data_IF_552885658884
#
_entry.id   IF_552885658884
#
_cell.length_a   1.000
_cell.length_b   1.000
_cell.length_c   1.000
_cell.angle_alpha   90.00
_cell.angle_beta   90.00
_cell.angle_gamma   90.00
#
_symmetry.space_group_name_H-M   'P 1'
#
loop_
_entity.id
_entity.type
_entity.pdbx_description
1 polymer ?
#
# COMPACT_ATOMS: atom_id res chain seq x y z
N UNK A 1 -10.46 5.38 -10.53
CA UNK A 1 -10.37 4.03 -11.39
C UNK A 1 -11.20 3.94 -12.52
N UNK A 2 -11.76 4.14 -13.07
CA UNK A 2 -13.07 4.23 -13.68
C UNK A 2 -11.77 5.20 -15.11
N UNK A 3 -11.00 5.83 -15.10
CA UNK A 3 -10.39 6.05 -16.36
C UNK A 3 -9.08 4.74 -16.84
N UNK A 4 -8.89 4.39 -15.59
CA UNK A 4 -8.16 3.34 -15.83
C UNK A 4 -8.73 1.80 -16.67
N UNK A 5 -9.88 1.48 -16.40
CA UNK A 5 -10.71 0.44 -16.50
C UNK A 5 -11.00 0.85 -17.45
N UNK A 6 -12.10 2.23 -18.07
CA UNK A 6 -12.05 2.46 -19.47
C UNK A 6 -11.00 2.17 -20.53
N UNK A 7 -9.95 2.32 -20.32
CA UNK A 7 -8.99 2.22 -21.05
C UNK A 7 -8.28 0.80 -21.60
N UNK A 8 -8.68 -0.07 -20.34
CA UNK A 8 -8.47 -1.17 -20.69
C UNK A 8 -9.23 -2.02 -21.50
N UNK A 9 -10.37 -1.43 -21.12
CA UNK A 9 -11.38 -2.33 -22.02
C UNK A 9 -11.30 -1.94 -23.14
N UNK A 10 -11.04 -0.23 -23.80
CA UNK A 10 -10.75 -0.07 -25.12
C UNK A 10 -9.81 -0.85 -25.87
N UNK A 11 -8.74 -1.38 -25.02
CA UNK A 11 -7.37 -1.83 -25.32
C UNK A 11 -7.20 -3.40 -25.12
N UNK A 12 -8.33 -4.08 -24.80
CA UNK A 12 -8.27 -5.58 -24.28
C UNK A 12 -7.62 -6.17 -23.46
N UNK A 13 -7.28 -4.96 -22.33
CA UNK A 13 -6.09 -5.17 -21.50
C UNK A 13 -6.84 -6.24 -19.73
N UNK A 14 -5.66 -6.57 -19.62
CA UNK A 14 -6.28 -7.22 -17.99
C UNK A 14 -6.01 -5.86 -16.99
N UNK A 15 -6.63 -5.58 -16.25
CA UNK A 15 -6.42 -4.22 -14.75
C UNK A 15 -5.87 -5.71 -13.56
N UNK A 16 -4.89 -5.23 -13.21
CA UNK A 16 -4.33 -6.04 -12.39
C UNK A 16 -4.27 -4.84 -10.89
N UNK A 17 -4.97 -5.03 -10.11
CA UNK A 17 -4.35 -3.75 -8.93
C UNK A 17 -3.47 -4.63 -8.13
N UNK A 18 -2.69 -3.87 -7.33
CA UNK A 18 -1.62 -3.76 -6.14
C UNK A 18 -2.44 -3.21 -5.08
N UNK A 19 -3.23 -4.03 -4.52
CA UNK A 19 -3.97 -3.25 -3.41
C UNK A 19 -3.52 -4.04 -2.14
N UNK A 20 -1.55 -3.97 -2.44
CA UNK A 20 -1.05 -4.34 -1.19
C UNK A 20 -1.26 -3.50 0.22
N UNK A 21 -1.94 -1.77 -0.01
CA UNK A 21 -1.87 -1.29 1.13
C UNK A 21 -3.34 -0.52 1.43
N UNK A 22 -4.02 -1.63 0.71
CA UNK A 22 -5.53 -1.00 0.17
C UNK A 22 -7.05 -1.46 0.92
N UNK A 23 -6.43 -2.64 1.73
CA UNK A 23 -7.59 -3.02 2.35
C UNK A 23 -9.00 -2.21 3.30
N UNK A 24 -9.92 -2.27 2.71
CA UNK A 24 -11.09 -1.86 3.38
C UNK A 24 -10.87 0.14 2.63
N UNK A 25 -10.08 0.29 1.53
CA UNK A 25 -10.37 1.86 1.19
C UNK A 25 -11.07 1.29 0.18
N UNK A 26 -12.12 2.57 -0.48
CA UNK A 26 -12.79 2.76 -1.38
C UNK A 26 -12.72 3.47 -2.69
N UNK A 27 -13.09 3.21 -3.75
CA UNK A 27 -12.99 4.68 -4.82
C UNK A 27 -14.43 4.57 -5.20
N UNK A 28 -14.95 5.79 -4.99
CA UNK A 28 -16.48 5.97 -5.04
C UNK A 28 -16.95 4.98 -3.94
N UNK A 29 -17.68 4.51 -4.21
CA UNK A 29 -18.86 3.31 -3.52
C UNK A 29 -18.15 1.32 -3.13
N UNK A 30 -17.10 1.29 -4.04
CA UNK A 30 -16.66 0.03 -4.22
C UNK A 30 -15.43 0.03 -3.69
N UNK A 31 -14.94 -1.35 -3.20
CA UNK A 31 -13.84 -1.57 -2.34
C UNK A 31 -12.65 -1.69 -3.46
N UNK A 32 -12.05 -1.03 -3.52
CA UNK A 32 -10.27 -0.77 -4.13
C UNK A 32 -10.36 -2.24 -4.87
N UNK A 33 -10.08 -3.13 -3.54
CA UNK A 33 -9.80 -4.78 -3.80
C UNK A 33 -10.72 -5.75 -4.60
N UNK A 34 -11.66 -4.98 -4.49
CA UNK A 34 -13.00 -5.73 -5.62
C UNK A 34 -13.32 -4.99 -6.80
N UNK A 35 -12.24 -4.22 -7.91
CA UNK A 35 -12.15 -3.82 -8.73
C UNK A 35 -11.09 -4.35 -9.77
N UNK A 36 -11.69 -4.03 -11.10
CA UNK A 36 -10.62 -4.89 -12.10
C UNK A 36 -10.49 -6.52 -12.53
N UNK A 37 -9.83 -7.26 -12.60
CA UNK A 37 -10.08 -8.35 -12.74
C UNK A 37 -9.16 -9.02 -11.71
N UNK A 38 -8.21 -8.72 -11.11
CA UNK A 38 -7.09 -9.31 -9.95
C UNK A 38 -6.79 -8.05 -8.99
N UNK A 39 -6.94 -8.83 -7.60
CA UNK A 39 -6.63 -7.75 -7.22
C UNK A 39 -5.19 -8.49 -5.64
N UNK A 40 -3.94 -8.19 -6.23
CA UNK A 40 -3.29 -8.70 -5.40
C UNK A 40 -3.35 -7.73 -3.17
N UNK A 41 -3.34 -8.35 -2.49
CA UNK A 41 -3.52 -7.49 -1.20
C UNK A 41 -2.08 -8.25 0.30
N UNK A 42 -2.17 -7.27 0.81
CA UNK A 42 -0.75 -8.03 1.59
C UNK A 42 -1.22 -7.69 3.29
N UNK A 43 -0.75 -8.78 4.01
CA UNK A 43 -0.68 -9.07 5.58
C UNK A 43 0.52 -8.69 6.38
N UNK A 44 1.60 -7.85 5.46
CA UNK A 44 3.09 -7.93 6.24
C UNK A 44 2.70 -7.15 7.02
N UNK A 45 3.53 -6.99 8.70
CA UNK A 45 3.29 -7.17 10.07
C UNK A 45 3.82 -5.19 9.62
N UNK A 46 4.27 -4.26 8.59
CA UNK A 46 3.56 -3.16 8.44
C UNK A 46 2.10 -2.87 7.62
N UNK A 47 1.48 -3.44 7.15
CA UNK A 47 0.22 -3.22 7.03
C UNK A 47 -0.74 -3.71 8.00
N UNK A 48 -2.15 -2.67 7.79
CA UNK A 48 -2.76 -2.36 8.71
C UNK A 48 -3.58 -3.17 9.43
N UNK A 49 -3.91 -4.30 8.55
CA UNK A 49 -4.06 -5.84 8.75
C UNK A 49 -2.93 -6.52 8.88
N UNK A 50 -2.59 -7.88 9.57
CA UNK A 50 -1.24 -8.22 9.02
C UNK A 50 -1.37 -9.70 9.78
N UNK A 51 -0.74 -10.31 9.77
CA UNK A 51 0.18 -11.48 10.43
C UNK A 51 1.15 -12.09 10.34
N UNK A 52 2.29 -11.01 10.39
CA UNK A 52 3.52 -11.04 10.38
C UNK A 52 3.86 -11.25 8.96
N UNK A 53 3.62 -12.08 8.29
CA UNK A 53 3.63 -12.51 6.44
C UNK A 53 2.69 -13.20 6.02
N UNK A 54 1.97 -12.34 4.82
CA UNK A 54 1.10 -12.83 4.17
C UNK A 54 0.68 -12.35 3.13
N UNK A 55 -0.61 -12.87 2.18
CA UNK A 55 -0.98 -11.94 1.35
C UNK A 55 -1.89 -12.87 0.66
N UNK A 56 -3.28 -11.99 -0.15
CA UNK A 56 -4.00 -12.79 -0.60
C UNK A 56 -4.63 -12.17 -2.20
N UNK A 57 -4.79 -13.19 -3.33
CA UNK A 57 -5.36 -12.99 -4.45
C UNK A 57 -6.84 -13.39 -4.47
N UNK A 58 -7.12 -12.00 -4.91
CA UNK A 58 -8.57 -11.67 -4.54
C UNK A 58 -8.88 -11.78 -6.66
N UNK A 59 -9.50 -12.96 -6.43
CA UNK A 59 -9.88 -12.71 -8.35
C UNK A 59 -11.65 -12.28 -8.47
N UNK A 60 -11.71 -11.23 -9.60
CA UNK A 60 -13.17 -10.20 -9.73
C UNK A 60 -13.05 -10.85 -10.88
N UNK A 61 -12.41 -11.25 -11.83
CA UNK A 61 -13.31 -11.77 -12.55
C UNK A 61 -13.22 -13.59 -12.62
N UNK A 62 -14.23 -14.48 -13.16
CA UNK A 62 -14.28 -15.80 -12.59
C UNK A 62 -13.68 -16.64 -13.56
N UNK A 63 -13.30 -15.98 -14.70
CA UNK A 63 -12.47 -16.91 -16.01
C UNK A 63 -11.19 -17.33 -15.25
N UNK A 64 -10.70 -16.80 -14.03
CA UNK A 64 -9.00 -16.61 -13.66
C UNK A 64 -9.50 -17.76 -12.28
N UNK A 65 -10.31 -17.83 -11.71
CA UNK A 65 -10.68 -19.04 -10.82
C UNK A 65 -9.52 -19.73 -10.78
N UNK A 66 -10.48 -21.60 -12.10
CA UNK A 66 -9.55 -22.19 -12.02
C UNK A 66 -8.31 -22.73 -12.36
N UNK A 67 -7.46 -21.22 -13.04
CA UNK A 67 -6.37 -21.28 -13.35
C UNK A 67 -5.39 -20.94 -11.82
N UNK A 68 -6.03 -19.61 -11.72
CA UNK A 68 -5.37 -19.63 -9.94
C UNK A 68 -5.17 -20.67 -8.75
N UNK A 69 -6.54 -21.92 -8.90
CA UNK A 69 -6.42 -22.25 -7.79
C UNK A 69 -5.17 -23.58 -8.42
N UNK A 70 -5.05 -23.89 -9.72
CA UNK A 70 -4.06 -24.93 -9.99
C UNK A 70 -2.74 -24.02 -9.82
N UNK A 71 -2.28 -22.52 -10.35
CA UNK A 71 -0.90 -22.04 -10.11
C UNK A 71 -0.76 -22.14 -8.18
N UNK A 72 -1.82 -22.43 -7.24
CA UNK A 72 -1.02 -21.93 -5.52
C UNK A 72 -1.12 -23.48 -5.00
N UNK A 73 -1.68 -24.43 -6.26
CA UNK A 73 -1.84 -26.13 -5.46
C UNK A 73 -0.86 -26.56 -6.23
N UNK A 74 0.28 -25.93 -6.76
CA UNK A 74 1.77 -26.72 -7.17
C UNK A 74 1.78 -27.07 -8.43
N UNK A 75 0.35 -26.86 -9.17
CA UNK A 75 0.54 -27.21 -10.35
C UNK A 75 -0.67 -28.17 -11.07
N UNK A 76 -1.76 -28.34 -9.85
CA UNK A 76 -2.74 -29.45 -9.56
C UNK A 76 -3.83 -29.30 -9.24
N UNK A 77 -5.05 -29.78 -10.54
CA UNK A 77 -6.22 -29.76 -10.34
C UNK A 77 -7.10 -30.35 -8.90
N UNK A 78 -6.01 -29.95 -7.76
CA UNK A 78 -6.44 -30.81 -6.55
C UNK A 78 -7.82 -30.16 -5.53
N UNK A 79 -7.80 -28.33 -6.31
CA UNK A 79 -9.21 -28.05 -5.87
C UNK A 79 -10.66 -28.71 -6.77
N UNK A 80 -10.53 -29.19 -7.96
CA UNK A 80 -11.40 -29.99 -8.31
C UNK A 80 -11.71 -31.23 -7.85
N UNK A 81 -10.58 -32.14 -7.38
CA UNK A 81 -10.92 -33.20 -6.64
C UNK A 81 -11.35 -32.77 -5.39
N UNK A 82 -11.27 -31.92 -4.53
CA UNK A 82 -11.83 -31.55 -3.37
C UNK A 82 -13.49 -31.34 -3.64
N UNK A 83 -13.65 -30.73 -4.50
CA UNK A 83 -15.20 -30.38 -5.27
C UNK A 83 -15.60 -31.74 -5.95
N UNK A 84 -15.25 -33.12 -5.82
CA UNK A 84 -15.38 -34.26 -6.66
C UNK A 84 -15.76 -33.88 -8.01
N UNK A 85 -15.18 -33.18 -8.44
CA UNK A 85 -15.45 -32.81 -9.97
C UNK A 85 -14.04 -33.88 -11.13
N UNK A 86 -13.33 -34.86 -10.61
CA UNK A 86 -12.69 -35.45 -10.81
C UNK A 86 -12.25 -36.28 -10.10
N UNK A 87 -12.50 -38.25 -10.06
CA UNK A 87 -11.68 -38.98 -9.86
C UNK A 87 -10.22 -38.95 -8.53
N UNK A 88 -9.94 -38.50 -9.08
CA UNK A 88 -8.06 -38.19 -8.57
C UNK A 88 -7.73 -36.99 -9.31
N UNK A 89 -6.83 -36.01 -8.30
CA UNK A 89 -5.99 -34.61 -8.88
C UNK A 89 -4.80 -35.43 -9.51
N UNK A 90 -4.02 -34.73 -10.79
CA UNK A 90 -2.93 -34.77 -11.58
C UNK A 90 -2.42 -33.38 -11.46
N UNK A 91 -0.76 -33.32 -11.56
CA UNK A 91 -0.25 -32.25 -12.54
C UNK A 91 -0.50 -31.83 -13.49
N UNK A 92 -0.86 -30.88 -14.16
CA UNK A 92 -1.78 -30.39 -14.71
C UNK A 92 -0.99 -29.31 -16.25
N UNK A 93 -0.38 -28.23 -14.98
CA UNK A 93 0.48 -27.03 -15.45
C UNK A 93 1.77 -26.67 -14.25
N UNK A 94 1.86 -25.53 -14.77
CA UNK A 94 3.02 -25.01 -13.87
C UNK A 94 2.62 -24.81 -12.68
N UNK A 95 3.12 -24.42 -11.34
CA UNK A 95 2.40 -23.67 -10.44
C UNK A 95 3.67 -23.83 -9.03
N UNK A 96 2.70 -23.21 -8.30
CA UNK A 96 3.68 -23.33 -6.71
C UNK A 96 3.05 -23.38 -5.43
N UNK A 97 3.47 -23.56 -4.44
CA UNK A 97 3.49 -23.64 -2.94
C UNK A 97 2.89 -22.06 -2.46
N UNK A 98 2.02 -21.57 -2.90
CA UNK A 98 1.22 -20.25 -2.10
C UNK A 98 0.49 -20.49 -1.00
N UNK A 99 0.23 -21.54 -0.59
CA UNK A 99 -0.55 -21.58 0.51
C UNK A 99 -0.16 -20.94 2.15
N UNK A 100 -0.93 -20.41 2.58
CA UNK A 100 -0.93 -19.71 4.00
C UNK A 100 -1.24 -21.16 5.04
N UNK A 101 -0.52 -20.81 6.07
CA UNK A 101 -0.47 -22.28 7.28
C UNK A 101 -1.66 -21.29 8.49
N UNK A 102 -1.90 -22.51 8.83
CA UNK A 102 -3.37 -22.42 9.67
C UNK A 102 -2.78 -21.16 11.36
N UNK A 103 -1.66 -21.52 11.55
CA UNK A 103 -1.08 -20.62 12.34
C UNK A 103 -1.42 -19.26 12.13
N UNK A 104 -0.87 -18.82 10.81
CA UNK A 104 -0.95 -17.74 10.37
C UNK A 104 -2.37 -17.12 9.96
N UNK A 105 -2.87 -17.99 9.34
CA UNK A 105 -4.44 -17.92 9.15
C UNK A 105 -5.37 -17.73 10.36
N UNK A 106 -5.14 -18.71 11.54
CA UNK A 106 -5.61 -17.48 12.79
C UNK A 106 -5.26 -16.74 13.19
N UNK A 107 -4.02 -16.36 13.34
CA UNK A 107 -3.71 -14.98 13.77
C UNK A 107 -4.49 -13.77 12.81
N UNK A 108 -4.06 -14.12 11.25
CA UNK A 108 -4.94 -13.02 10.42
C UNK A 108 -6.40 -12.79 10.61
N UNK A 109 -7.11 -14.24 11.06
CA UNK A 109 -8.69 -14.08 11.01
C UNK A 109 -8.92 -12.80 12.58
N UNK A 110 -8.58 -13.02 13.81
CA UNK A 110 -8.32 -12.00 14.60
C UNK A 110 -8.26 -10.71 14.06
N UNK A 111 -7.38 -10.36 13.54
CA UNK A 111 -7.16 -9.10 12.86
C UNK A 111 -7.92 -8.85 11.54
N UNK A 112 -8.81 -9.71 10.93
CA UNK A 112 -10.39 -9.41 10.07
C UNK A 112 -11.09 -9.31 10.69
N UNK A 113 -11.68 -9.67 12.34
CA UNK A 113 -12.65 -9.44 12.95
C UNK A 113 -12.48 -8.28 13.73
N UNK A 114 -11.43 -7.42 13.52
CA UNK A 114 -11.62 -6.19 13.82
C UNK A 114 -10.75 -5.03 13.26
N UNK A 115 -10.98 -5.51 11.94
CA UNK A 115 -10.21 -4.42 10.53
C UNK A 115 -11.03 -3.17 10.71
N UNK A 116 -12.43 -2.98 10.88
CA UNK A 116 -13.06 -1.77 10.74
C UNK A 116 -12.80 -0.83 12.40
N UNK A 117 -12.83 -1.65 13.68
CA UNK A 117 -12.03 -0.86 14.63
C UNK A 117 -10.17 -0.35 14.59
N UNK A 118 -9.67 -1.55 13.73
CA UNK A 118 -8.29 -1.23 13.54
C UNK A 118 -8.48 0.33 12.56
N UNK A 119 -9.07 -0.31 11.31
CA UNK A 119 -9.11 1.15 10.68
C UNK A 119 -9.54 2.64 10.84
N UNK A 120 -10.42 2.27 11.73
CA UNK A 120 -11.24 3.79 12.28
C UNK A 120 -10.17 4.39 13.03
N UNK A 121 -9.13 4.01 14.24
CA UNK A 121 -8.14 4.48 14.62
C UNK A 121 -6.99 5.14 13.87
N UNK A 122 -6.44 4.05 12.75
CA UNK A 122 -5.55 4.52 11.75
C UNK A 122 -6.00 5.96 11.37
N UNK A 123 -7.71 6.38 10.79
CA UNK A 123 -8.20 7.54 10.26
C UNK A 123 -8.11 8.48 10.95
N UNK A 124 -8.43 8.06 12.61
CA UNK A 124 -8.11 9.23 13.70
C UNK A 124 -6.76 10.06 13.55
N UNK A 125 -6.01 9.13 13.95
CA UNK A 125 -4.61 9.59 14.01
C UNK A 125 -4.57 10.35 12.77
N UNK A 126 -4.47 9.63 11.52
CA UNK A 126 -4.42 10.13 10.32
C UNK A 126 -4.65 12.07 9.89
N UNK A 127 -6.23 12.20 10.39
CA UNK A 127 -7.06 13.27 10.74
C UNK A 127 -6.19 14.39 11.42
N UNK A 128 -5.99 13.80 12.70
CA UNK A 128 -4.91 14.91 13.51
C UNK A 128 -4.03 14.90 13.16
N UNK A 129 -3.02 14.71 12.49
CA UNK A 129 -1.92 14.80 11.56
C UNK A 129 -2.18 16.03 10.10
N UNK A 130 -3.64 15.72 9.64
CA UNK A 130 -4.06 16.62 8.46
C UNK A 130 -4.28 17.56 8.99
N UNK A 131 -5.13 17.93 10.26
CA UNK A 131 -5.52 19.15 11.12
C UNK A 131 -4.02 19.87 11.60
N UNK A 132 -2.88 19.23 12.25
CA UNK A 132 -1.93 20.07 12.60
C UNK A 132 -0.84 20.40 11.56
N UNK A 133 -0.71 19.97 10.74
CA UNK A 133 0.03 20.36 9.59
C UNK A 133 -0.66 21.07 8.61
N UNK A 134 -1.86 21.59 8.87
CA UNK A 134 -2.57 22.64 7.76
C UNK A 134 -1.82 24.06 7.51
N UNK A 135 -1.17 24.80 8.73
CA UNK A 135 -0.71 25.80 8.95
C UNK A 135 0.87 25.87 8.25
N UNK A 136 1.21 24.88 8.10
CA UNK A 136 2.29 24.41 7.36
C UNK A 136 2.57 24.72 6.35
N UNK A 137 1.42 23.24 5.41
CA UNK A 137 1.18 23.06 4.13
C UNK A 137 0.61 25.33 3.32
N UNK A 138 -0.30 25.48 4.47
CA UNK A 138 -0.74 26.71 4.34
C UNK A 138 0.53 27.84 3.70
N UNK A 139 1.42 27.65 4.35
CA UNK A 139 2.63 28.46 4.39
C UNK A 139 3.95 27.86 3.31
N UNK A 140 3.57 27.14 3.04
CA UNK A 140 4.33 26.11 1.86
C UNK A 140 5.23 25.68 2.32
N UNK A 141 5.98 25.37 3.53
CA UNK A 141 6.55 24.55 4.37
C UNK A 141 6.77 23.40 4.19
N UNK A 142 5.47 22.45 3.95
CA UNK A 142 5.51 21.34 3.41
C UNK A 142 4.35 21.00 2.70
N UNK A 143 4.13 19.78 1.91
CA UNK A 143 2.60 19.71 1.59
C UNK A 143 2.39 18.14 2.41
N UNK A 144 1.17 18.89 2.58
CA UNK A 144 0.24 17.34 3.10
C UNK A 144 -0.46 16.35 2.22
N UNK A 145 -1.10 15.20 2.88
CA UNK A 145 -1.43 14.60 1.25
C UNK A 145 -2.69 15.34 1.67
N UNK A 146 -3.42 14.83 -0.43
CA UNK A 146 -4.53 15.51 -0.56
C UNK A 146 -5.49 14.18 -0.78
N UNK A 147 -6.87 14.23 -0.50
CA UNK A 147 -7.89 13.31 -0.82
C UNK A 147 -8.60 13.82 -1.90
N UNK A 148 -8.92 12.68 -2.86
CA UNK A 148 -9.79 12.68 -4.09
C UNK A 148 -11.02 12.48 -3.87
N UNK A 149 -11.76 13.13 -4.46
CA UNK A 149 -13.43 13.54 -3.83
C UNK A 149 -13.83 11.97 -3.92
N UNK A 150 -13.42 11.35 -4.37
CA UNK A 150 -14.27 9.86 -5.21
C UNK A 150 -12.91 8.97 -4.17
N UNK A 151 -12.47 8.99 -3.54
CA UNK A 151 -11.68 8.38 -2.48
C UNK A 151 -11.80 7.91 -0.91
N UNK A 152 -12.16 7.15 -0.83
CA UNK A 152 -11.80 6.53 0.61
C UNK A 152 -10.32 6.18 1.10
N UNK A 153 -9.44 6.54 1.69
CA UNK A 153 -8.77 5.73 2.43
C UNK A 153 -8.87 4.97 3.66
N UNK A 154 -7.88 4.02 3.61
CA UNK A 154 -7.71 3.40 5.36
C UNK A 154 -6.48 3.96 6.12
N UNK A 155 -5.92 4.68 6.01
CA UNK A 155 -4.90 5.48 6.60
C UNK A 155 -3.62 4.98 6.85
N UNK A 156 -3.67 4.03 5.79
CA UNK A 156 -2.28 3.46 5.55
C UNK A 156 -0.78 3.78 6.45
N UNK A 157 -0.57 5.01 5.40
CA UNK A 157 0.44 6.11 5.41
C UNK A 157 -0.34 7.18 5.83
N UNK A 158 0.68 8.07 6.65
CA UNK A 158 0.49 9.82 6.61
C UNK A 158 1.70 9.96 5.84
N UNK A 159 1.66 10.50 4.90
CA UNK A 159 3.05 11.77 4.01
C UNK A 159 3.60 12.98 4.15
N UNK A 160 4.24 13.39 4.54
CA UNK A 160 4.17 14.89 4.10
C UNK A 160 5.92 14.84 2.70
N UNK A 161 5.54 16.17 1.94
CA UNK A 161 6.43 16.09 0.84
C UNK A 161 6.76 17.71 1.17
N UNK A 162 7.94 17.70 1.50
CA UNK A 162 8.93 18.46 1.49
C UNK A 162 9.34 19.51 0.15
N UNK A 163 9.95 20.70 0.04
CA UNK A 163 10.23 21.16 -0.54
C UNK A 163 11.68 20.62 -1.59
N UNK A 164 12.21 19.68 -0.85
CA UNK A 164 13.66 19.17 -1.79
C UNK A 164 13.87 18.09 -0.64
N UNK A 165 14.85 17.22 -1.41
CA UNK A 165 15.59 16.21 -0.63
C UNK A 165 16.54 16.27 0.22
N UNK A 166 17.01 17.12 0.66
CA UNK A 166 17.51 18.03 1.46
C UNK A 166 17.19 18.62 2.88
N UNK A 167 16.06 19.01 2.63
CA UNK A 167 14.73 19.58 3.64
C UNK A 167 14.17 17.95 4.27
N UNK A 168 13.77 17.13 3.18
CA UNK A 168 13.50 15.69 4.01
C UNK A 168 14.86 14.83 4.80
N UNK A 169 15.90 15.22 4.27
CA UNK A 169 16.69 14.34 5.02
C UNK A 169 17.06 14.85 6.52
N UNK A 170 17.47 16.39 6.22
CA UNK A 170 17.37 16.95 7.59
C UNK A 170 16.26 16.70 8.74
N UNK A 171 14.84 16.72 8.55
CA UNK A 171 13.85 16.61 9.12
C UNK A 171 14.01 15.02 9.37
N UNK A 172 14.31 14.13 9.26
CA UNK A 172 14.18 12.78 9.07
C UNK A 172 15.24 12.29 10.32
N UNK A 173 16.50 13.21 9.83
CA UNK A 173 17.16 13.38 11.26
C UNK A 173 17.16 13.66 12.08
N UNK A 174 16.67 14.60 12.44
CA UNK A 174 16.13 15.98 13.53
C UNK A 174 15.16 14.89 14.15
N UNK A 175 14.26 14.50 13.48
CA UNK A 175 12.95 13.48 14.03
C UNK A 175 13.49 12.31 14.78
N UNK A 176 14.58 11.64 14.43
CA UNK A 176 15.16 10.42 14.68
C UNK A 176 16.19 11.32 15.84
N UNK A 177 16.66 11.84 15.77
CA UNK A 177 17.31 12.28 17.90
C UNK A 177 16.02 12.45 18.64
N UNK A 178 15.22 12.64 18.62
CA UNK A 178 13.78 12.70 19.55
C UNK A 178 12.88 11.44 18.99
N UNK A 179 13.55 10.32 18.83
CA UNK A 179 12.96 8.99 18.82
C UNK A 179 11.85 8.79 18.06
N UNK A 180 11.65 9.53 17.10
CA UNK A 180 10.35 9.58 15.81
C UNK A 180 10.81 8.85 14.60
N UNK A 181 10.35 8.12 14.45
CA UNK A 181 11.08 7.11 12.98
C UNK A 181 10.04 6.86 11.85
N UNK A 182 10.69 8.71 11.74
CA UNK A 182 10.51 9.15 9.76
C UNK A 182 10.83 7.96 9.07
N UNK A 183 10.73 7.83 7.95
CA UNK A 183 11.00 7.44 6.57
C UNK A 183 10.35 7.46 5.07
N UNK A 184 11.94 7.65 4.14
CA UNK A 184 11.36 8.12 2.74
C UNK A 184 10.29 6.54 2.11
N UNK A 185 9.86 6.69 1.02
CA UNK A 185 9.54 5.12 0.33
C UNK A 185 9.78 5.03 -0.76
N UNK A 186 9.60 4.84 -1.75
CA UNK A 186 10.28 3.98 -3.00
C UNK A 186 11.11 5.05 -3.60
N UNK A 187 12.18 4.24 -4.30
CA UNK A 187 13.14 4.96 -4.96
C UNK A 187 12.51 4.16 -5.90
N UNK A 188 12.41 4.97 -7.23
CA UNK A 188 11.61 4.93 -8.58
C UNK A 188 12.65 3.33 -9.14
N UNK A 189 11.77 2.66 -9.46
CA UNK A 189 12.22 1.19 -10.18
C UNK A 189 13.32 1.27 -11.80
N UNK A 190 12.96 2.58 -12.47
CA UNK A 190 13.26 3.03 -13.60
C UNK A 190 14.80 3.17 -12.95
N UNK A 191 14.99 3.47 -11.66
CA UNK A 191 16.10 4.47 -11.56
C UNK A 191 17.70 3.51 -10.99
N UNK A 192 16.41 2.26 -10.27
CA UNK A 192 17.12 1.05 -9.47
C UNK A 192 18.01 0.25 -10.70
N UNK A 193 19.12 -0.08 -10.05
CA UNK A 193 20.11 -1.30 -10.37
C UNK A 193 19.46 -3.00 -11.53
N UNK A 194 18.61 -3.02 -10.74
CA UNK A 194 17.69 -4.30 -11.46
C UNK A 194 17.12 -3.56 -12.56
N UNK A 195 15.84 -2.25 -12.32
CA UNK A 195 14.84 -1.90 -12.95
C UNK A 195 15.52 -1.64 -14.45
N UNK A 196 17.00 -1.16 -14.30
CA UNK A 196 17.31 -0.85 -15.68
C UNK A 196 17.74 -1.74 -16.95
N UNK A 197 18.00 -3.09 -15.77
CA UNK A 197 17.80 -4.22 -16.72
C UNK A 197 16.87 -4.74 -17.50
N UNK A 198 15.65 -4.18 -17.21
CA UNK A 198 14.01 -4.59 -17.66
C UNK A 198 13.27 -3.89 -18.42
N UNK A 199 14.23 -2.52 -17.90
CA UNK A 199 13.32 -1.19 -18.99
C UNK A 199 14.12 -1.32 -20.46
N UNK A 200 13.21 -1.06 -21.37
CA UNK A 200 13.32 -0.47 -22.79
C UNK A 200 13.32 1.25 -22.73
N UNK A 201 12.97 1.87 -21.66
CA UNK A 201 13.07 3.54 -21.61
C UNK A 201 14.45 3.94 -20.65
N UNK A 202 15.06 4.53 -21.47
CA UNK A 202 16.33 5.85 -20.92
C UNK A 202 15.36 5.91 -19.68
N UNK A 203 16.89 5.75 -18.53
CA UNK A 203 16.16 5.82 -17.19
C UNK A 203 16.14 7.77 -16.91
N UNK A 204 15.33 7.86 -15.96
CA UNK A 204 15.32 9.39 -15.23
C UNK A 204 13.92 9.96 -16.29
N UNK A 205 13.13 9.58 -17.47
CA UNK A 205 12.04 10.44 -17.88
C UNK A 205 11.07 10.11 -17.51
N UNK A 206 10.95 10.47 -16.35
CA UNK A 206 9.67 10.11 -15.14
C UNK A 206 9.81 11.13 -14.20
N UNK A 207 9.78 12.62 -14.32
CA UNK A 207 10.27 13.64 -13.92
C UNK A 207 9.48 13.93 -12.36
N UNK A 208 8.27 13.21 -12.13
CA UNK A 208 7.17 13.39 -11.29
C UNK A 208 7.57 12.76 -10.20
N UNK A 209 8.02 11.07 -10.87
CA UNK A 209 8.09 10.19 -10.22
C UNK A 209 9.14 10.23 -9.14
N UNK A 210 10.75 10.99 -9.95
CA UNK A 210 12.07 11.50 -9.31
C UNK A 210 11.73 12.48 -8.19
N UNK A 211 10.44 13.50 -8.66
CA UNK A 211 10.55 14.61 -8.03
C UNK A 211 10.00 14.06 -6.62
N UNK A 212 8.69 13.43 -6.62
CA UNK A 212 7.80 12.80 -5.33
C UNK A 212 9.12 11.70 -4.65
N UNK A 213 9.44 10.94 -5.12
CA UNK A 213 10.25 10.12 -4.56
C UNK A 213 11.62 10.84 -3.71
N UNK A 214 12.08 11.63 -4.31
CA UNK A 214 13.13 12.29 -3.49
C UNK A 214 13.01 13.36 -2.11
N UNK A 215 11.74 13.71 -2.16
CA UNK A 215 11.13 14.92 -0.90
C UNK A 215 10.03 14.27 -0.04
N UNK A 216 9.54 12.90 -0.41
CA UNK A 216 8.46 12.22 0.39
C UNK A 216 9.37 11.53 1.82
N UNK A 217 8.36 12.00 2.51
CA UNK A 217 8.54 11.46 3.95
C UNK A 217 7.00 11.41 4.43
N UNK A 218 7.72 9.95 5.36
CA UNK A 218 6.28 9.56 5.81
C UNK A 218 6.62 9.10 7.48
N UNK A 219 5.60 9.72 7.80
CA UNK A 219 5.18 10.14 8.96
C UNK A 219 4.65 9.13 9.62
N UNK A 220 5.38 8.53 10.95
CA UNK A 220 5.05 7.28 12.12
C UNK A 220 3.08 7.41 12.29
N UNK A 221 2.80 6.18 11.68
CA UNK A 221 1.70 6.05 11.84
C UNK A 221 0.68 4.75 11.79
N UNK A 222 0.93 3.82 13.31
CA UNK A 222 0.01 2.69 13.67
C UNK A 222 -0.77 3.08 14.82
N UNK A 223 -1.49 1.80 15.23
CA UNK A 223 -2.43 1.79 15.91
C UNK A 223 -2.47 2.45 17.26
N UNK A 224 -1.61 1.98 17.65
CA UNK A 224 -0.58 2.37 19.68
C UNK A 224 -0.02 3.69 19.42
N UNK A 225 0.11 4.95 18.44
CA UNK A 225 1.02 5.64 18.11
C UNK A 225 0.55 6.50 19.32
N UNK A 226 1.33 7.42 19.86
CA UNK A 226 1.23 8.56 20.76
C UNK A 226 1.26 9.53 19.69
N UNK A 227 -0.19 10.32 19.23
CA UNK A 227 -0.08 11.16 17.84
C UNK A 227 -0.18 12.45 18.50
N UNK A 228 -0.14 12.86 19.79
CA UNK A 228 -0.19 14.26 20.00
C UNK A 228 1.11 14.74 20.85
N UNK A 229 1.96 13.75 21.44
CA UNK A 229 3.73 14.06 21.59
C UNK A 229 4.20 14.03 20.46
N UNK A 230 3.67 13.00 19.08
CA UNK A 230 4.48 12.61 18.08
C UNK A 230 4.28 14.48 17.33
N UNK A 231 2.99 14.76 17.01
CA UNK A 231 2.39 16.13 16.11
C UNK A 231 3.34 16.89 17.08
N UNK A 232 3.30 17.09 18.62
CA UNK A 232 4.17 18.29 18.95
C UNK A 232 5.33 18.35 18.51
N UNK A 233 6.05 17.35 18.20
CA UNK A 233 7.69 17.27 18.28
C UNK A 233 7.92 17.44 17.45
N UNK A 234 6.88 17.01 16.03
CA UNK A 234 6.82 16.66 14.29
C UNK A 234 6.86 18.44 13.99
N UNK A 235 6.07 19.15 14.28
CA UNK A 235 5.56 20.22 14.42
C UNK A 235 6.61 21.37 14.69
N UNK A 236 7.48 21.21 16.25
CA UNK A 236 8.79 22.12 16.38
C UNK A 236 9.83 21.70 15.66
N UNK A 237 10.46 20.52 15.01
CA UNK A 237 11.10 20.21 14.22
C UNK A 237 10.61 20.70 12.89
N UNK A 238 9.83 20.67 12.49
CA UNK A 238 9.65 20.48 10.92
C UNK A 238 10.13 22.89 10.53
N UNK A 239 9.14 23.24 11.40
CA UNK A 239 9.30 24.97 11.48
C UNK A 239 10.43 25.32 11.44
N UNK A 240 11.74 24.37 12.69
CA UNK A 240 12.76 25.01 13.25
C UNK A 240 14.08 24.52 11.62
N UNK A 241 13.98 23.64 11.30
CA UNK A 241 14.34 23.62 9.73
C UNK A 241 14.61 24.11 8.67
N UNK A 242 13.48 24.50 8.86
CA UNK A 242 12.29 25.79 7.49
C UNK A 242 13.02 27.11 7.17
N UNK A 243 13.04 27.35 8.79
CA UNK A 243 13.28 29.19 9.14
C UNK A 243 14.82 29.38 9.13
N UNK A 244 15.42 28.05 9.26
CA UNK A 244 16.84 28.35 8.89
C UNK A 244 17.70 28.33 7.88
#
# INVERSE_FOLDING_TARGET
>A
MDTIIATAKKYNLLVLNDAAQAILSKYKDNQVCSMGDMSAVSFHETKNIQCGEGGALLINNPQFIERAEIIMEKGTDRSKFIRGEVDRYTWVDLGSSMLINEITAAFLWAQLEYARIITSKRLELWNKYNEAFLELDEKNIIKKPKLPVDCKHNGHIYYLLTKNSNDRDVIMDRLKEHKIHSTFHYIPLDSAKAGGRFTHKHPNNLPITSDISSRILRMPLYYELDIDKTIKLSTNIIESVIVN
#
